data_IF_738292773260
#
_entry.id   IF_738292773260
#
_cell.length_a   1.000
_cell.length_b   1.000
_cell.length_c   1.000
_cell.angle_alpha   90.00
_cell.angle_beta   90.00
_cell.angle_gamma   90.00
#
_symmetry.space_group_name_H-M   'P 1'
#
loop_
_entity.id
_entity.type
_entity.pdbx_description
1 polymer ?
#
# COMPACT_ATOMS: atom_id res chain seq x y z
N UNK A 1 64.63 7.91 25.83
CA UNK A 1 63.77 9.11 25.21
C UNK A 1 63.03 8.53 23.70
N UNK A 2 63.48 7.08 22.94
CA UNK A 2 62.74 6.92 21.75
C UNK A 2 61.28 6.21 22.23
N UNK A 3 61.48 5.45 23.38
CA UNK A 3 60.04 4.60 24.15
C UNK A 3 58.78 5.76 24.45
N UNK A 4 59.54 7.13 24.68
CA UNK A 4 58.24 7.78 25.07
C UNK A 4 57.79 8.32 23.79
N UNK A 5 58.44 8.74 22.98
CA UNK A 5 57.65 9.28 21.70
C UNK A 5 57.05 8.46 20.76
N UNK A 6 57.83 7.13 21.14
CA UNK A 6 56.78 6.02 20.24
C UNK A 6 55.52 5.87 20.83
N UNK A 7 55.06 5.81 22.28
CA UNK A 7 53.83 5.49 22.69
C UNK A 7 53.18 6.89 22.85
N UNK A 8 53.79 8.19 22.60
CA UNK A 8 52.69 9.46 22.09
C UNK A 8 52.51 9.27 21.03
N UNK A 9 52.71 8.95 20.24
CA UNK A 9 52.43 8.81 18.64
C UNK A 9 51.45 7.92 18.42
N UNK A 10 52.00 6.60 19.33
CA UNK A 10 50.75 5.01 19.20
C UNK A 10 49.23 5.81 19.79
N UNK A 11 49.20 6.88 20.53
CA UNK A 11 47.90 7.47 20.65
C UNK A 11 47.48 8.32 19.86
N UNK A 12 48.38 9.11 19.25
CA UNK A 12 47.66 10.03 18.46
C UNK A 12 47.15 9.44 17.28
N UNK A 13 47.89 8.10 16.64
CA UNK A 13 47.15 7.17 15.79
C UNK A 13 46.12 6.30 16.30
N UNK A 14 46.00 6.10 17.23
CA UNK A 14 45.15 5.15 17.82
C UNK A 14 44.14 6.45 17.98
N UNK A 15 43.86 7.64 17.86
CA UNK A 15 42.68 8.88 18.40
C UNK A 15 42.55 8.65 16.52
N UNK A 16 43.25 9.25 15.83
CA UNK A 16 43.26 9.55 14.36
C UNK A 16 42.18 7.96 13.79
N UNK A 17 43.04 7.41 14.37
CA UNK A 17 41.93 5.68 13.53
C UNK A 17 40.33 5.37 14.31
N UNK A 18 40.42 6.08 15.19
CA UNK A 18 38.99 6.07 15.58
C UNK A 18 38.12 7.14 14.88
N UNK A 19 38.64 8.19 14.90
CA UNK A 19 38.31 9.13 14.24
C UNK A 19 37.79 9.01 12.79
N UNK A 20 38.88 8.14 12.12
CA UNK A 20 38.85 7.52 10.65
C UNK A 20 37.29 6.46 10.84
N UNK A 21 37.62 5.59 11.81
CA UNK A 21 35.79 4.32 11.61
C UNK A 21 34.62 5.26 11.67
N UNK A 22 34.94 6.34 12.56
CA UNK A 22 33.62 7.24 12.78
C UNK A 22 32.90 7.88 11.80
N UNK A 23 33.98 8.51 10.86
CA UNK A 23 33.85 9.17 10.25
C UNK A 23 33.39 8.20 8.68
N UNK A 24 34.23 6.62 8.61
CA UNK A 24 33.99 6.29 7.94
C UNK A 24 32.75 5.17 7.97
N UNK A 25 31.66 5.04 9.08
CA UNK A 25 30.34 4.74 9.01
C UNK A 25 29.27 6.22 9.53
N UNK A 26 29.88 7.21 9.34
CA UNK A 26 28.96 8.30 9.17
C UNK A 26 28.82 8.29 7.67
N UNK A 27 30.15 8.37 6.99
CA UNK A 27 29.47 7.81 5.35
C UNK A 27 28.24 7.16 5.01
N UNK A 28 29.08 5.79 5.12
CA UNK A 28 28.70 4.80 4.92
C UNK A 28 26.88 4.80 5.08
N UNK A 29 26.25 5.50 6.29
CA UNK A 29 25.05 5.19 6.69
C UNK A 29 24.57 6.03 6.20
N UNK A 30 25.39 7.67 5.38
CA UNK A 30 24.44 8.80 4.90
C UNK A 30 24.33 8.01 3.64
N UNK A 31 25.36 7.56 3.11
CA UNK A 31 25.33 6.86 1.33
C UNK A 31 24.35 5.76 1.77
N UNK A 32 23.71 4.89 2.19
CA UNK A 32 23.06 3.53 2.44
C UNK A 32 21.81 4.60 2.66
N UNK A 33 21.53 5.85 3.44
CA UNK A 33 20.53 6.78 3.44
C UNK A 33 19.72 7.20 2.29
N UNK A 34 20.64 7.86 1.73
CA UNK A 34 20.51 8.80 0.02
C UNK A 34 20.37 7.58 -0.51
N UNK A 35 20.99 6.43 -1.15
CA UNK A 35 20.78 5.62 -1.71
C UNK A 35 19.19 5.05 -1.33
N UNK A 36 19.28 4.73 -0.43
CA UNK A 36 17.47 4.33 0.02
C UNK A 36 16.44 4.86 -0.09
N UNK A 37 16.15 6.32 -0.09
CA UNK A 37 15.55 7.53 -0.01
C UNK A 37 15.43 7.79 -1.55
N UNK A 38 16.49 7.68 -2.68
CA UNK A 38 16.69 8.06 -3.95
C UNK A 38 15.66 7.03 -5.04
N UNK A 39 15.64 5.72 -4.47
CA UNK A 39 15.23 4.13 -4.90
C UNK A 39 13.85 4.53 -5.09
N UNK A 40 13.31 4.32 -6.35
CA UNK A 40 12.24 4.15 -7.31
C UNK A 40 11.52 3.68 -5.80
N UNK A 41 9.47 3.89 -5.36
CA UNK A 41 8.59 3.68 -4.47
C UNK A 41 8.42 2.13 -5.23
N UNK A 42 8.25 1.90 -6.48
CA UNK A 42 7.67 1.43 -7.63
C UNK A 42 5.97 1.64 -7.86
N UNK A 43 6.00 2.94 -7.19
CA UNK A 43 4.47 3.84 -7.74
C UNK A 43 4.53 5.13 -7.70
N UNK A 44 3.67 6.14 -7.48
CA UNK A 44 3.66 7.20 -7.73
C UNK A 44 2.75 8.13 -6.71
N UNK A 45 2.72 8.85 -6.24
CA UNK A 45 2.18 9.87 -5.21
C UNK A 45 1.93 11.22 -5.82
N UNK A 46 2.27 11.48 -6.93
CA UNK A 46 2.12 12.94 -7.40
C UNK A 46 0.39 12.53 -7.88
N UNK A 47 -0.26 14.39 -7.63
CA UNK A 47 -1.55 14.17 -7.73
C UNK A 47 -2.49 13.18 -7.23
N UNK A 48 -2.05 12.06 -6.16
CA UNK A 48 -2.72 11.75 -4.90
C UNK A 48 -2.97 12.22 -3.72
N UNK A 49 -4.13 11.85 -3.53
CA UNK A 49 -5.00 12.95 -2.61
C UNK A 49 -5.91 11.53 -1.77
N UNK A 50 -5.78 11.75 -0.46
CA UNK A 50 -6.39 11.23 0.74
C UNK A 50 -8.01 12.17 0.90
N UNK A 51 -8.83 11.02 1.11
CA UNK A 51 -10.04 11.84 2.10
C UNK A 51 -10.21 11.44 3.54
N UNK A 52 -10.31 12.66 4.25
CA UNK A 52 -10.43 12.57 5.56
C UNK A 52 -12.04 12.56 5.78
N UNK A 53 -12.36 12.06 6.58
CA UNK A 53 -13.74 11.76 6.33
C UNK A 53 -14.04 11.79 7.97
N UNK A 54 -15.28 12.53 8.71
CA UNK A 54 -15.31 12.77 10.02
C UNK A 54 -16.77 12.17 10.20
N UNK A 55 -17.26 10.90 11.03
CA UNK A 55 -18.79 11.14 10.77
C UNK A 55 -19.16 11.50 12.68
N UNK A 56 -20.09 12.23 11.77
CA UNK A 56 -21.07 13.15 12.54
C UNK A 56 -21.96 12.46 13.47
N UNK A 57 -22.69 12.27 14.83
CA UNK A 57 -23.67 11.65 15.75
C UNK A 57 -23.45 10.09 16.34
N UNK A 58 -24.46 10.41 17.51
CA UNK A 58 -23.68 9.11 18.45
C UNK A 58 -24.42 7.88 17.43
N UNK A 59 -25.31 7.70 16.52
CA UNK A 59 -25.83 6.22 15.80
C UNK A 59 -24.58 6.15 15.21
N UNK A 60 -24.37 4.80 16.50
CA UNK A 60 -23.52 3.26 15.82
C UNK A 60 -24.79 2.49 15.23
N UNK A 61 -25.30 3.38 13.89
CA UNK A 61 -26.86 2.57 13.09
C UNK A 61 -25.51 1.44 12.24
N UNK A 62 -25.50 0.63 12.14
CA UNK A 62 -25.39 -0.89 11.38
C UNK A 62 -24.27 -0.37 10.53
N UNK A 63 -22.92 -1.34 9.98
CA UNK A 63 -21.74 -1.11 9.42
C UNK A 63 -22.36 -0.55 7.74
N UNK A 64 -23.93 -1.71 7.22
CA UNK A 64 -24.17 -1.60 5.91
C UNK A 64 -24.64 -0.16 5.44
N UNK A 65 -24.88 0.46 6.59
CA UNK A 65 -25.04 2.29 6.24
C UNK A 65 -24.20 2.93 5.84
N UNK A 66 -23.15 2.76 6.44
CA UNK A 66 -21.83 3.08 6.24
C UNK A 66 -21.31 3.21 5.11
N UNK A 67 -21.11 1.29 4.64
CA UNK A 67 -20.75 0.97 3.20
C UNK A 67 -21.46 1.89 2.21
N UNK A 68 -22.61 1.91 2.43
CA UNK A 68 -23.63 2.40 1.36
C UNK A 68 -22.91 4.64 1.18
N UNK A 69 -22.43 4.56 2.47
CA UNK A 69 -22.27 6.02 2.52
C UNK A 69 -20.46 6.23 1.45
N UNK A 70 -20.13 5.30 2.07
CA UNK A 70 -18.60 5.13 1.09
C UNK A 70 -18.64 4.83 -0.09
N UNK A 71 -19.26 3.97 -0.41
CA UNK A 71 -19.34 4.04 -2.06
C UNK A 71 -20.33 4.81 -2.68
N UNK A 72 -21.47 5.56 -1.84
CA UNK A 72 -22.06 6.77 -2.46
C UNK A 72 -21.00 7.87 -2.93
N UNK A 73 -20.04 8.32 -1.88
CA UNK A 73 -18.75 9.04 -2.20
C UNK A 73 -18.15 8.88 -3.16
N UNK A 74 -17.58 6.89 -2.86
CA UNK A 74 -16.91 6.93 -4.28
C UNK A 74 -17.53 7.16 -5.55
N UNK A 75 -18.74 6.99 -6.08
CA UNK A 75 -19.50 6.87 -7.17
C UNK A 75 -19.49 8.38 -7.39
N UNK A 76 -19.68 9.44 -6.79
CA UNK A 76 -19.74 10.58 -6.82
C UNK A 76 -18.28 11.79 -7.18
N UNK A 77 -17.23 10.60 -6.39
CA UNK A 77 -15.98 11.33 -6.47
C UNK A 77 -15.48 11.01 -8.25
N UNK A 78 -15.71 9.61 -8.46
CA UNK A 78 -15.51 9.18 -9.87
C UNK A 78 -16.27 9.83 -11.10
N UNK A 79 -16.89 10.55 -10.68
CA UNK A 79 -17.81 11.61 -11.47
C UNK A 79 -17.00 13.16 -11.67
N UNK A 80 -16.81 13.37 -10.82
CA UNK A 80 -16.11 14.44 -10.75
C UNK A 80 -14.99 14.97 -11.99
N UNK A 81 -15.39 16.02 -13.14
CA UNK A 81 -14.41 16.42 -13.88
C UNK A 81 -12.51 16.21 -13.90
N UNK A 82 -12.19 17.06 -12.44
CA UNK A 82 -11.09 16.77 -11.95
C UNK A 82 -10.26 15.82 -11.49
N UNK A 83 -10.94 14.75 -11.35
CA UNK A 83 -10.68 13.08 -10.93
C UNK A 83 -10.01 12.42 -11.76
N UNK A 84 -9.27 11.71 -12.33
CA UNK A 84 -8.57 10.88 -12.86
C UNK A 84 -9.28 9.47 -12.51
N UNK A 85 -9.19 9.30 -11.58
CA UNK A 85 -9.56 8.00 -11.17
C UNK A 85 -9.70 7.70 -9.28
N UNK A 86 -10.78 6.94 -8.92
CA UNK A 86 -10.89 6.53 -7.62
C UNK A 86 -10.44 5.32 -6.95
N UNK A 87 -10.15 5.17 -5.89
CA UNK A 87 -10.23 3.81 -5.34
C UNK A 87 -10.50 3.93 -3.60
N UNK A 88 -11.41 2.82 -3.20
CA UNK A 88 -11.58 2.75 -1.99
C UNK A 88 -10.56 1.66 -1.27
N UNK A 89 -10.20 1.54 -0.60
CA UNK A 89 -8.72 0.73 0.23
C UNK A 89 -9.29 0.23 2.08
N UNK A 90 -9.04 -1.15 2.12
CA UNK A 90 -9.30 -1.26 3.78
C UNK A 90 -8.07 -2.03 4.04
N UNK A 91 -7.78 -0.73 5.47
CA UNK A 91 -6.16 -1.05 5.96
C UNK A 91 -5.03 -1.17 4.90
N UNK A 92 -5.08 -0.34 3.89
CA UNK A 92 -4.22 -0.47 3.07
C UNK A 92 -3.06 0.02 1.75
N UNK A 93 -3.48 1.42 2.91
CA UNK A 93 -2.53 2.08 1.85
C UNK A 93 -1.16 2.69 2.33
N UNK A 94 -0.11 2.53 1.03
CA UNK A 94 0.80 2.41 1.19
C UNK A 94 1.16 4.01 1.82
N UNK A 95 2.64 3.70 2.58
CA UNK A 95 2.92 4.52 3.89
C UNK A 95 2.07 4.98 5.10
N UNK A 96 1.11 4.35 5.17
CA UNK A 96 0.60 4.64 6.00
C UNK A 96 0.58 3.21 7.17
N UNK A 97 0.77 3.50 8.69
CA UNK A 97 1.40 2.66 9.55
C UNK A 97 0.43 1.11 9.37
N UNK A 98 -0.86 1.24 8.76
CA UNK A 98 -2.05 0.31 9.02
C UNK A 98 -2.03 -0.64 8.06
N UNK A 99 -1.31 -1.65 8.29
CA UNK A 99 -1.67 -2.94 7.08
C UNK A 99 -1.81 -4.14 7.86
N UNK A 100 -3.04 -4.94 6.76
CA UNK A 100 -3.66 -6.08 7.21
C UNK A 100 -2.42 -7.38 6.35
N UNK A 101 -1.74 -8.20 7.62
CA UNK A 101 -1.22 -9.19 7.13
C UNK A 101 -1.83 -10.29 7.13
N UNK A 102 -1.93 -11.69 6.18
CA UNK A 102 -1.35 -12.92 6.56
C UNK A 102 -1.01 -13.52 5.68
N UNK A 103 -0.66 -14.88 6.24
CA UNK A 103 0.42 -15.86 5.55
C UNK A 103 -0.12 -16.76 4.33
N UNK A 104 0.15 -16.60 3.15
CA UNK A 104 -0.71 -17.78 2.10
C UNK A 104 1.08 -18.55 1.63
N UNK A 105 0.59 -19.65 1.89
CA UNK A 105 1.26 -21.20 1.70
C UNK A 105 1.12 -21.95 0.63
N UNK A 106 2.41 -22.60 0.13
CA UNK A 106 2.70 -23.77 -0.67
C UNK A 106 2.82 -24.87 -0.50
N UNK A 107 1.59 -25.53 0.05
CA UNK A 107 1.11 -26.97 -0.03
C UNK A 107 1.66 -27.39 1.29
N UNK A 108 0.93 -25.85 2.38
CA UNK A 108 0.90 -26.05 3.79
C UNK A 108 2.62 -25.87 4.33
N UNK A 109 3.62 -25.68 3.14
CA UNK A 109 4.52 -26.31 4.08
C UNK A 109 6.12 -24.93 3.50
N UNK A 110 5.87 -24.52 2.83
CA UNK A 110 6.92 -22.87 2.30
C UNK A 110 5.60 -21.81 2.24
N UNK A 111 4.96 -21.40 3.35
CA UNK A 111 4.54 -19.66 3.69
C UNK A 111 5.38 -18.38 3.44
N UNK A 112 4.87 -17.31 3.52
CA UNK A 112 4.99 -16.22 3.00
C UNK A 112 4.29 -15.03 3.74
N UNK A 113 4.57 -14.54 4.95
CA UNK A 113 3.86 -13.37 5.61
C UNK A 113 3.85 -12.72 4.18
N UNK A 114 2.56 -11.77 3.71
CA UNK A 114 2.13 -10.67 3.11
C UNK A 114 1.39 -9.57 3.66
N UNK A 115 1.72 -8.78 3.73
CA UNK A 115 1.09 -7.47 3.39
C UNK A 115 -0.43 -7.81 2.40
N UNK A 116 -1.69 -7.73 3.07
CA UNK A 116 -2.35 -7.55 2.18
C UNK A 116 -3.31 -6.86 1.66
N UNK A 117 -3.64 -6.06 0.63
CA UNK A 117 -4.33 -4.87 -0.24
C UNK A 117 -5.14 -5.52 -0.48
N UNK A 118 -6.15 -5.19 0.47
CA UNK A 118 -7.82 -5.29 0.32
C UNK A 118 -8.14 -3.69 -0.53
N UNK A 119 -8.86 -3.60 -2.02
CA UNK A 119 -8.83 -2.53 -2.50
C UNK A 119 -10.03 -2.41 -3.72
N UNK A 120 -10.45 -1.45 -4.12
CA UNK A 120 -11.58 -1.76 -5.46
C UNK A 120 -10.55 -1.55 -6.78
N UNK A 121 -11.19 -2.15 -7.65
CA UNK A 121 -10.28 -2.05 -8.95
C UNK A 121 -9.45 -0.77 -9.65
N UNK A 122 -9.55 0.70 -8.64
CA UNK A 122 -8.93 1.39 -9.86
C UNK A 122 -7.95 1.59 -8.52
N UNK A 123 -7.34 1.32 -7.78
CA UNK A 123 -6.28 1.49 -6.67
C UNK A 123 -5.32 1.41 -7.72
N UNK A 124 -4.64 0.52 -8.08
CA UNK A 124 -3.55 0.42 -8.82
C UNK A 124 -3.08 1.22 -9.58
N UNK A 125 -4.61 2.16 -10.78
CA UNK A 125 -4.58 3.15 -11.53
C UNK A 125 -4.23 4.68 -10.45
N UNK A 126 -4.92 4.49 -9.30
CA UNK A 126 -4.44 5.89 -8.43
C UNK A 126 -2.84 5.69 -8.15
N UNK A 127 -2.14 4.93 -8.22
CA UNK A 127 -1.14 4.66 -7.56
C UNK A 127 -0.08 4.40 -8.82
N UNK A 128 -0.57 4.50 -10.32
CA UNK A 128 0.04 4.18 -11.07
C UNK A 128 1.03 2.84 -11.08
N UNK A 129 0.36 2.24 -10.03
CA UNK A 129 1.68 0.66 -10.27
C UNK A 129 1.85 -0.16 -11.44
N UNK A 130 2.77 -0.77 -11.27
CA UNK A 130 3.06 -1.24 -12.78
C UNK A 130 2.44 -2.24 -12.36
N UNK A 131 1.78 -2.89 -13.63
CA UNK A 131 1.17 -4.56 -13.87
C UNK A 131 0.74 -4.97 -15.00
N UNK A 132 0.60 -6.15 -14.86
CA UNK A 132 0.82 -7.05 -16.63
C UNK A 132 -0.27 -5.83 -17.20
N UNK A 133 -0.48 -5.51 -18.27
CA UNK A 133 -1.73 -4.82 -18.87
C UNK A 133 -2.49 -6.32 -19.64
N UNK A 134 -2.04 -7.57 -19.77
CA UNK A 134 -3.33 -8.65 -20.07
C UNK A 134 -4.14 -8.89 -18.83
N UNK A 135 -3.79 -8.75 -17.77
CA UNK A 135 -4.02 -9.06 -16.80
C UNK A 135 -4.01 -7.69 -15.65
N UNK A 136 -4.84 -6.77 -15.61
CA UNK A 136 -4.78 -5.99 -15.58
C UNK A 136 -5.72 -6.01 -13.58
N UNK A 137 -5.51 -5.16 -12.53
CA UNK A 137 -5.71 -5.86 -11.34
C UNK A 137 -7.49 -5.05 -11.20
N UNK A 138 -8.23 -4.20 -12.05
CA UNK A 138 -9.45 -3.99 -12.70
C UNK A 138 -10.05 -5.08 -13.14
N UNK A 139 -9.29 -6.12 -14.09
CA UNK A 139 -10.27 -7.28 -14.32
C UNK A 139 -10.17 -8.98 -13.44
N UNK A 140 -9.62 -8.51 -12.26
CA UNK A 140 -9.26 -9.40 -11.66
C UNK A 140 -10.48 -9.95 -11.06
N UNK A 141 -10.82 -11.44 -11.01
CA UNK A 141 -12.36 -11.47 -10.32
C UNK A 141 -12.14 -10.79 -8.77
N UNK A 142 -13.17 -10.89 -8.66
CA UNK A 142 -13.51 -9.97 -7.09
C UNK A 142 -13.52 -11.32 -6.01
N UNK A 143 -13.11 -10.91 -4.91
CA UNK A 143 -12.90 -11.86 -3.71
C UNK A 143 -14.70 -12.85 -3.89
N UNK A 144 -15.28 -13.47 -3.49
CA UNK A 144 -16.30 -13.81 -3.27
C UNK A 144 -16.70 -14.64 -2.53
N UNK A 145 -17.80 -15.23 -2.19
CA UNK A 145 -18.19 -15.89 -1.22
C UNK A 145 -17.51 -16.84 -0.98
N UNK A 146 -17.37 -17.45 0.47
CA UNK A 146 -16.84 -18.72 0.45
C UNK A 146 -16.13 -19.86 -0.92
N UNK A 147 -17.72 -20.41 -1.58
CA UNK A 147 -17.42 -20.81 -2.68
C UNK A 147 -16.98 -20.29 -3.88
N UNK A 148 -16.76 -19.18 -4.00
CA UNK A 148 -16.02 -18.74 -5.16
C UNK A 148 -14.64 -18.60 -5.50
N UNK A 149 -13.79 -19.28 -4.74
CA UNK A 149 -12.51 -19.08 -4.63
C UNK A 149 -11.88 -17.89 -4.14
N UNK A 150 -10.91 -18.17 -3.65
CA UNK A 150 -10.40 -16.21 -3.45
C UNK A 150 -8.99 -16.17 -4.37
N UNK A 151 -8.90 -15.25 -5.02
CA UNK A 151 -8.41 -14.38 -5.82
C UNK A 151 -6.87 -13.61 -5.24
N UNK A 152 -5.93 -13.37 -5.99
CA UNK A 152 -4.96 -12.63 -5.48
C UNK A 152 -3.57 -12.19 -6.58
N UNK A 153 -3.29 -11.41 -6.67
CA UNK A 153 -2.31 -10.84 -7.36
C UNK A 153 -1.17 -10.60 -6.40
N UNK A 154 0.31 -11.27 -6.42
CA UNK A 154 1.05 -10.62 -6.15
C UNK A 154 2.03 -10.21 -6.57
N UNK A 155 2.95 -9.00 -5.40
CA UNK A 155 4.01 -8.36 -5.78
C UNK A 155 5.23 -9.19 -6.63
N UNK A 156 5.91 -8.53 -7.53
CA UNK A 156 7.09 -8.84 -7.79
C UNK A 156 7.90 -9.71 -6.59
N UNK A 157 7.96 -9.03 -5.65
CA UNK A 157 8.77 -9.25 -4.11
C UNK A 157 8.49 -10.70 -3.80
N UNK A 158 6.61 -10.96 -3.26
CA UNK A 158 6.42 -12.08 -3.64
C UNK A 158 6.16 -13.60 -4.34
N UNK A 159 6.41 -13.29 -5.84
CA UNK A 159 6.38 -14.36 -6.44
C UNK A 159 7.73 -14.78 -6.26
N UNK A 160 9.27 -13.88 -6.22
CA UNK A 160 10.25 -13.96 -6.28
C UNK A 160 10.63 -14.79 -4.99
N UNK A 161 10.47 -14.74 -3.76
CA UNK A 161 10.68 -15.16 -2.51
C UNK A 161 9.89 -16.63 -3.12
N UNK A 162 9.03 -16.84 -3.06
CA UNK A 162 7.97 -18.30 -3.58
C UNK A 162 9.07 -18.90 -4.90
N UNK A 163 9.76 -18.40 -6.07
CA UNK A 163 10.61 -19.05 -6.85
C UNK A 163 11.88 -19.16 -6.32
N UNK A 164 12.90 -18.91 -5.31
CA UNK A 164 13.40 -18.78 -4.88
C UNK A 164 13.53 -20.71 -3.81
N UNK A 165 12.44 -20.80 -3.18
CA UNK A 165 11.99 -21.68 -2.59
C UNK A 165 10.98 -23.00 -2.45
N UNK A 166 10.32 -22.99 -4.29
CA UNK A 166 9.43 -24.08 -4.20
C UNK A 166 10.15 -23.90 -5.95
N UNK A 167 10.76 -25.66 -6.62
CA UNK A 167 10.92 -25.56 -7.62
C UNK A 167 9.98 -25.33 -8.77
N UNK A 168 9.76 -24.67 -10.07
CA UNK A 168 9.09 -24.81 -10.81
C UNK A 168 7.47 -23.26 -10.25
N UNK A 169 8.17 -23.34 -9.39
CA UNK A 169 6.94 -21.99 -9.06
C UNK A 169 6.45 -21.05 -9.97
N UNK A 170 5.22 -21.16 -10.28
CA UNK A 170 4.16 -20.06 -11.76
C UNK A 170 3.20 -19.73 -10.99
N UNK A 171 2.29 -18.81 -11.43
CA UNK A 171 0.85 -18.55 -11.67
C UNK A 171 0.26 -19.10 -11.43
N UNK A 172 -0.22 -20.40 -11.71
CA UNK A 172 -0.59 -22.26 -11.67
C UNK A 172 -0.31 -22.69 -10.52
N UNK A 173 0.68 -22.46 -9.72
CA UNK A 173 0.74 -23.25 -8.71
C UNK A 173 0.00 -22.97 -7.36
N UNK A 174 -0.90 -23.75 -6.94
CA UNK A 174 -1.46 -23.33 -5.82
C UNK A 174 -1.33 -22.78 -4.35
N UNK A 175 -1.57 -22.13 -4.10
CA UNK A 175 -1.67 -21.32 -2.78
C UNK A 175 -3.05 -21.64 -1.86
N UNK A 176 -2.49 -21.60 -0.61
CA UNK A 176 -3.31 -21.69 0.63
C UNK A 176 -2.85 -20.09 1.39
N UNK A 177 -4.33 -20.42 2.36
CA UNK A 177 -3.68 -19.93 3.33
C UNK A 177 -3.29 -20.44 4.50
N UNK A 178 -2.13 -20.11 4.98
CA UNK A 178 -1.91 -20.67 6.12
C UNK A 178 -2.46 -21.25 7.25
N UNK A 179 -2.37 -22.59 7.57
CA UNK A 179 -3.44 -23.46 8.39
C UNK A 179 -4.95 -23.38 8.02
N UNK A 180 -5.39 -23.55 6.35
CA UNK A 180 -6.36 -23.29 5.93
C UNK A 180 -6.05 -23.97 4.13
N UNK A 181 -5.75 -24.86 4.51
CA UNK A 181 -5.56 -25.88 2.92
C UNK A 181 -6.50 -25.95 2.46
N UNK A 182 -8.07 -26.08 3.08
CA UNK A 182 -8.79 -26.61 2.45
C UNK A 182 -9.21 -25.58 0.98
N UNK A 183 -9.27 -24.25 1.49
CA UNK A 183 -9.33 -23.08 0.70
C UNK A 183 -8.00 -22.74 -0.45
N UNK A 184 -8.36 -22.95 -1.82
CA UNK A 184 -7.33 -22.56 -2.68
C UNK A 184 -7.14 -21.38 -2.97
N UNK A 185 -6.25 -20.86 -2.63
CA UNK A 185 -6.08 -19.30 -2.97
C UNK A 185 -5.69 -19.43 -4.82
N UNK A 186 -6.25 -18.75 -5.79
CA UNK A 186 -5.87 -18.51 -7.21
C UNK A 186 -5.58 -17.38 -7.27
N UNK A 187 -3.88 -17.36 -8.22
CA UNK A 187 -2.78 -16.29 -8.19
C UNK A 187 -3.74 -16.21 -9.79
N UNK A 188 -3.62 -14.64 -9.87
CA UNK A 188 -4.73 -14.02 -11.04
C UNK A 188 -3.39 -13.03 -12.06
N UNK A 189 -2.32 -12.91 -11.49
CA UNK A 189 -1.37 -11.92 -12.16
C UNK A 189 -0.49 -11.60 -11.08
N UNK A 190 0.57 -10.28 -11.28
CA UNK A 190 1.60 -9.98 -10.74
C UNK A 190 1.70 -8.50 -10.31
N UNK A 191 1.98 -7.68 -9.75
CA UNK A 191 2.37 -6.30 -9.52
C UNK A 191 3.62 -6.51 -9.18
N UNK A 192 4.10 -5.07 -10.17
CA UNK A 192 5.28 -4.56 -9.64
C UNK A 192 5.99 -4.70 -8.42
N UNK A 193 7.01 -4.98 -7.86
CA UNK A 193 7.80 -4.89 -6.62
C UNK A 193 7.49 -3.13 -6.48
N UNK A 194 7.22 -2.75 -4.95
CA UNK A 194 6.94 -1.59 -4.39
C UNK A 194 7.62 -1.62 -3.06
N UNK A 195 7.33 -0.21 -2.56
CA UNK A 195 8.32 -0.28 -1.21
C UNK A 195 7.03 0.32 0.00
N UNK A 196 6.97 0.29 1.12
CA UNK A 196 5.90 0.38 1.80
C UNK A 196 6.04 1.83 2.25
N UNK A 197 7.79 2.52 2.40
CA UNK A 197 7.88 3.88 2.90
C UNK A 197 9.32 3.68 1.91
N UNK A 198 9.86 4.97 1.93
CA UNK A 198 10.77 5.71 1.31
C UNK A 198 12.05 4.81 2.39
N UNK A 199 12.39 4.62 3.21
CA UNK A 199 13.40 4.17 3.92
C UNK A 199 13.39 2.26 3.92
N UNK A 200 12.20 1.79 3.41
CA UNK A 200 12.37 0.54 3.83
C UNK A 200 12.47 -0.38 2.81
N UNK A 201 12.25 -1.86 3.66
CA UNK A 201 12.69 -2.81 2.15
C UNK A 201 11.37 -2.89 1.71
N UNK A 202 11.85 -3.58 0.36
CA UNK A 202 11.18 -4.40 -0.65
C UNK A 202 9.96 -4.92 0.59
N UNK A 203 8.63 -5.19 0.30
CA UNK A 203 7.92 -5.88 1.27
C UNK A 203 6.88 -7.05 0.25
N UNK A 204 6.80 -7.98 0.52
CA UNK A 204 6.09 -8.79 0.20
C UNK A 204 4.43 -8.70 0.25
N UNK A 205 3.67 -8.52 -0.82
CA UNK A 205 2.44 -7.98 -1.12
C UNK A 205 1.72 -9.27 -1.66
N UNK A 206 0.25 -8.83 -1.35
CA UNK A 206 -0.78 -10.06 -1.90
C UNK A 206 -1.99 -8.64 -1.93
N UNK A 207 -2.68 -8.49 -3.23
CA UNK A 207 -3.72 -7.36 -3.67
C UNK A 207 -4.66 -8.41 -3.78
N UNK A 208 -5.70 -8.37 -3.13
CA UNK A 208 -7.37 -8.60 -3.42
C UNK A 208 -8.15 -7.38 -3.40
N UNK A 209 -9.12 -7.91 -4.60
CA UNK A 209 -10.10 -7.29 -5.24
C UNK A 209 -10.85 -6.93 -4.17
N UNK A 210 -11.64 -5.96 -3.91
CA UNK A 210 -12.93 -6.08 -3.17
C UNK A 210 -14.10 -5.49 -4.57
N UNK A 211 -15.15 -5.60 -4.10
CA UNK A 211 -16.20 -5.10 -4.74
C UNK A 211 -17.34 -4.05 -4.00
N UNK A 212 -18.48 -3.87 -4.65
CA UNK A 212 -19.24 -3.27 -3.30
C UNK A 212 -20.31 -4.44 -2.43
N UNK A 213 -20.37 -5.79 -2.91
CA UNK A 213 -20.94 -6.84 -2.19
C UNK A 213 -20.09 -6.99 -0.87
N UNK A 214 -18.60 -7.24 -1.03
CA UNK A 214 -17.75 -7.55 -0.01
C UNK A 214 -17.56 -6.22 0.50
N UNK A 215 -17.51 -4.81 0.23
CA UNK A 215 -17.59 -3.86 0.99
C UNK A 215 -19.00 -3.61 2.06
N UNK A 216 -19.93 -4.11 1.02
CA UNK A 216 -21.04 -4.07 1.96
C UNK A 216 -21.24 -4.80 3.64
N UNK A 217 -20.74 -6.20 3.28
CA UNK A 217 -20.56 -7.62 4.59
C UNK A 217 -19.47 -7.28 5.04
N UNK A 218 -18.15 -6.85 4.67
CA UNK A 218 -16.68 -6.62 5.14
C UNK A 218 -16.46 -5.63 5.80
N UNK A 219 -16.87 -4.64 5.18
CA UNK A 219 -16.04 -3.08 5.71
C UNK A 219 -16.89 -2.71 6.91
N UNK A 220 -15.80 -2.71 8.05
CA UNK A 220 -16.05 -2.26 9.77
C UNK A 220 -15.56 -0.71 9.29
N UNK A 221 -16.00 0.09 9.63
CA UNK A 221 -16.18 1.43 9.79
C UNK A 221 -14.65 2.20 9.91
N UNK A 222 -13.93 1.27 10.68
CA UNK A 222 -12.30 2.33 11.21
C UNK A 222 -11.30 2.09 10.13
N UNK A 223 -11.05 0.94 8.97
CA UNK A 223 -10.48 0.77 7.75
C UNK A 223 -10.49 1.33 6.79
N UNK A 224 -12.16 2.14 6.20
CA UNK A 224 -12.35 2.32 4.75
C UNK A 224 -11.05 3.59 5.00
N UNK A 225 -10.56 3.57 3.61
CA UNK A 225 -9.98 4.62 2.93
C UNK A 225 -10.30 5.05 1.84
N UNK A 226 -10.64 6.10 1.43
CA UNK A 226 -10.86 6.63 0.18
C UNK A 226 -9.34 7.68 -0.35
N UNK A 227 -8.97 7.29 -1.69
CA UNK A 227 -7.87 7.74 -2.74
C UNK A 227 -8.66 8.31 -3.89
N UNK A 228 -8.09 8.88 -3.99
CA UNK A 228 -8.31 9.77 -5.32
C UNK A 228 -6.95 9.87 -6.59
N UNK A 229 -6.72 10.19 -7.31
CA UNK A 229 -5.62 10.73 -8.51
C UNK A 229 -6.78 12.32 -9.15
N UNK A 230 -5.84 13.17 -9.44
CA UNK A 230 -6.17 14.35 -9.73
C UNK A 230 -5.62 14.43 -11.07
N UNK A 231 -6.26 15.02 -12.13
CA UNK A 231 -5.88 14.96 -13.46
C UNK A 231 -4.78 16.13 -13.21
N UNK A 232 -3.27 15.83 -13.96
CA UNK A 232 -2.45 17.18 -13.74
C UNK A 232 -2.59 18.24 -14.26
N UNK A 233 -3.61 18.48 -15.33
CA UNK A 233 -3.69 19.75 -15.77
C UNK A 233 -5.02 20.44 -14.87
N UNK A 234 -5.37 19.68 -13.62
CA UNK A 234 -6.74 20.16 -13.07
C UNK A 234 -5.82 20.14 -11.54
N UNK A 235 -4.33 19.92 -11.27
CA UNK A 235 -4.08 20.20 -9.73
C UNK A 235 -3.11 20.77 -9.78
N UNK A 236 -4.03 22.10 -9.21
CA UNK A 236 -3.10 23.43 -8.93
C UNK A 236 -2.93 23.41 -7.29
N UNK A 237 -2.38 24.55 -6.95
CA UNK A 237 -1.70 24.75 -5.80
C UNK A 237 -2.57 24.78 -4.77
N UNK A 238 -3.88 25.64 -4.88
CA UNK A 238 -4.86 25.92 -3.94
C UNK A 238 -6.20 24.76 -4.66
N UNK A 239 -5.45 23.50 -4.94
CA UNK A 239 -6.84 22.91 -5.58
C UNK A 239 -7.61 21.90 -4.33
N UNK A 240 -6.66 22.06 -3.44
CA UNK A 240 -7.35 21.42 -1.65
C UNK A 240 -8.13 22.62 -1.34
N UNK A 241 -8.32 23.74 -1.67
CA UNK A 241 -8.93 25.06 -0.87
C UNK A 241 -10.33 24.32 -2.04
N UNK A 242 -10.38 24.96 -2.90
CA UNK A 242 -10.84 24.45 -3.75
C UNK A 242 -11.98 23.26 -4.00
N UNK A 243 -11.84 21.83 -3.61
CA UNK A 243 -12.26 20.77 -3.22
C UNK A 243 -12.97 20.88 -2.32
N UNK A 244 -12.20 21.30 -1.20
CA UNK A 244 -13.27 21.56 0.35
C UNK A 244 -14.61 22.31 -0.12
N UNK A 245 -14.04 23.56 -0.81
CA UNK A 245 -15.39 24.93 -1.05
C UNK A 245 -16.24 24.51 -1.63
N UNK A 246 -15.99 24.03 -3.18
CA UNK A 246 -16.80 22.87 -4.16
C UNK A 246 -17.10 21.77 -3.91
N UNK A 247 -16.20 21.20 -3.60
CA UNK A 247 -16.70 19.46 -4.27
C UNK A 247 -17.13 19.09 -2.89
N UNK A 248 -16.60 19.24 -1.91
CA UNK A 248 -16.93 18.49 -0.82
C UNK A 248 -18.09 18.14 -0.18
N UNK A 249 -18.92 19.49 -0.41
CA UNK A 249 -20.60 19.54 0.37
C UNK A 249 -21.28 18.96 -0.53
N UNK A 250 -20.99 18.29 -1.91
CA UNK A 250 -21.78 17.71 -2.40
C UNK A 250 -21.42 16.03 -2.15
N UNK A 251 -20.15 15.69 -1.92
CA UNK A 251 -19.96 14.46 -1.74
C UNK A 251 -20.18 14.14 0.14
N UNK A 252 -20.57 14.82 0.94
CA UNK A 252 -20.75 14.59 1.96
C UNK A 252 -22.37 13.95 2.17
N UNK A 253 -22.56 13.42 2.97
CA UNK A 253 -23.70 12.02 3.46
C UNK A 253 -24.30 12.42 4.72
N UNK A 254 -25.79 12.16 5.04
CA UNK A 254 -25.98 12.17 5.96
C UNK A 254 -25.21 10.90 7.31
N UNK A 255 -24.30 12.23 8.26
CA UNK A 255 -23.75 11.73 9.19
C UNK A 255 -22.08 11.16 9.09
N UNK A 256 -21.84 11.61 7.27
CA UNK A 256 -20.40 11.47 7.00
C UNK A 256 -19.85 12.95 6.34
N UNK A 257 -18.80 13.31 6.48
CA UNK A 257 -18.69 15.25 6.28
C UNK A 257 -17.18 14.68 5.49
N UNK A 258 -17.00 15.33 4.80
CA UNK A 258 -15.47 15.49 4.32
C UNK A 258 -14.75 16.20 4.91
N UNK A 259 -13.84 16.06 6.17
CA UNK A 259 -13.46 16.97 6.89
C UNK A 259 -11.92 18.02 6.54
N UNK A 260 -11.56 16.96 5.30
CA UNK A 260 -9.79 17.12 4.77
C UNK A 260 -10.12 16.76 3.73
N UNK A 261 -8.94 17.50 2.87
CA UNK A 261 -8.49 16.41 1.85
C UNK A 261 -6.93 16.34 1.49
N UNK A 262 -6.32 15.56 2.25
CA UNK A 262 -4.62 15.43 2.05
C UNK A 262 -3.89 15.05 1.08
N UNK A 263 -2.88 15.65 0.51
CA UNK A 263 -2.22 15.47 -0.27
C UNK A 263 -1.37 14.25 0.22
N UNK A 264 -1.25 13.47 -0.42
CA UNK A 264 -0.12 12.06 -0.43
C UNK A 264 0.97 11.80 -0.28
#
# INVERSE_FOLDING_TARGET
MIRARLRSNGWVFAELFLVFIVMWFLCDSLGCLKYTFYRPLGYNIDHVYQLSMIKGGESWDSSMTNADKYLGILQKLEREPAVEVAALSYWSLPMSGNNSYNSLAVQDTIGCELRIINATGGYTRVFRMKEDAKRPFAAMPVRGDVTSGNYVMLSEGAADYYKERVPGFSLDTPLSWYGDSANVVIQCGMIGSFRSYRYGADAEWAFRRIDENVIRTELRDDGAQIVFRVRENMDSPDYRSKFLKEIAPHLDTDNMFIADVVPY
#
